data_IF_521242879513
#
_entry.id   IF_521242879513
#
_cell.length_a   1.000
_cell.length_b   1.000
_cell.length_c   1.000
_cell.angle_alpha   90.00
_cell.angle_beta   90.00
_cell.angle_gamma   90.00
#
_symmetry.space_group_name_H-M   'P 1'
#
loop_
_entity.id
_entity.type
_entity.pdbx_description
1 polymer ?
#
# COMPACT_ATOMS: atom_id res chain seq x y z
N UNK A 1 -16.76 13.86 -0.86
CA UNK A 1 -14.67 13.48 -1.14
C UNK A 1 -14.86 12.84 -2.66
N UNK A 2 -15.53 12.31 -2.98
CA UNK A 2 -14.86 11.87 -4.79
C UNK A 2 -14.74 13.11 -5.62
N UNK A 3 -15.50 14.48 -5.86
CA UNK A 3 -14.61 15.51 -6.39
C UNK A 3 -13.10 16.22 -6.00
N UNK A 4 -12.81 15.64 -4.55
CA UNK A 4 -11.22 16.21 -4.23
C UNK A 4 -10.12 15.36 -4.85
N UNK A 5 -10.92 13.84 -4.58
CA UNK A 5 -10.17 13.26 -4.91
C UNK A 5 -9.89 13.14 -6.97
N UNK A 6 -10.54 13.31 -7.84
CA UNK A 6 -10.61 13.49 -8.78
C UNK A 6 -9.98 14.96 -9.24
N UNK A 7 -9.93 15.99 -8.66
CA UNK A 7 -9.37 16.96 -8.89
C UNK A 7 -8.26 17.08 -8.89
N UNK A 8 -7.88 16.34 -7.43
CA UNK A 8 -6.27 15.72 -6.78
C UNK A 8 -5.31 15.05 -8.17
N UNK A 9 -6.12 13.80 -8.61
CA UNK A 9 -5.32 13.04 -9.68
C UNK A 9 -5.52 14.01 -11.13
N UNK A 10 -6.32 14.73 -11.10
CA UNK A 10 -6.01 15.74 -12.76
C UNK A 10 -5.53 16.76 -12.45
N UNK A 11 -5.27 17.44 -11.41
CA UNK A 11 -5.01 18.95 -11.46
C UNK A 11 -3.18 18.85 -10.19
N UNK A 12 -3.32 17.86 -9.13
CA UNK A 12 -2.14 17.92 -8.28
C UNK A 12 -0.91 17.63 -9.09
N UNK A 13 0.09 18.21 -8.51
CA UNK A 13 1.60 17.89 -8.95
C UNK A 13 1.52 18.33 -10.84
N UNK A 14 1.40 19.67 -11.02
CA UNK A 14 0.96 19.86 -12.30
C UNK A 14 0.46 19.19 -13.84
N UNK A 15 -0.57 18.67 -13.29
CA UNK A 15 -1.21 17.58 -14.12
C UNK A 15 -1.24 15.85 -13.97
N UNK A 16 -0.06 16.05 -13.09
CA UNK A 16 0.57 14.17 -13.05
C UNK A 16 -0.22 13.78 -12.30
N UNK A 17 -1.25 14.37 -11.22
CA UNK A 17 -1.95 13.57 -10.14
C UNK A 17 -1.37 13.14 -8.60
N UNK A 18 -2.03 14.44 -7.55
CA UNK A 18 -1.96 13.62 -6.69
C UNK A 18 -1.90 12.34 -5.70
N UNK A 19 -1.18 11.21 -5.41
CA UNK A 19 -0.56 10.32 -4.82
C UNK A 19 -1.22 10.07 -3.32
N UNK A 20 -2.12 9.28 -3.39
CA UNK A 20 -3.55 9.26 -2.32
C UNK A 20 -3.58 8.06 -1.61
N UNK A 21 -1.97 7.51 -0.74
CA UNK A 21 -1.97 6.46 0.08
C UNK A 21 -3.05 6.46 1.08
N UNK A 22 -3.55 5.13 1.44
CA UNK A 22 -4.90 4.74 2.06
C UNK A 22 -4.24 3.72 2.65
N UNK A 23 -4.44 3.22 4.00
CA UNK A 23 -4.65 1.84 5.07
C UNK A 23 -5.90 1.52 4.59
N UNK A 24 -5.87 -0.13 4.19
CA UNK A 24 -7.20 -0.75 3.83
C UNK A 24 -8.09 -1.08 4.99
N UNK A 25 -7.55 -0.66 6.50
CA UNK A 25 -9.00 -0.96 8.04
C UNK A 25 -8.04 -1.82 8.77
N UNK A 26 -8.72 -1.54 9.76
CA UNK A 26 -8.17 -2.30 11.50
C UNK A 26 -9.84 -3.45 11.53
N UNK A 27 -10.77 -3.35 11.06
CA UNK A 27 -12.23 -3.85 11.46
C UNK A 27 -11.78 -5.60 11.48
N UNK A 28 -10.49 -6.14 10.96
CA UNK A 28 -10.65 -7.72 10.76
C UNK A 28 -11.21 -8.85 11.78
N UNK A 29 -11.13 -8.03 13.05
CA UNK A 29 -11.91 -8.94 14.36
C UNK A 29 -13.33 -9.02 13.77
N UNK A 30 -13.53 -7.60 13.69
CA UNK A 30 -15.37 -7.60 13.34
C UNK A 30 -15.67 -8.49 11.71
N UNK A 31 -14.99 -8.82 11.42
CA UNK A 31 -15.18 -9.80 10.18
C UNK A 31 -15.55 -8.45 8.84
N UNK A 32 -14.84 -7.36 8.80
CA UNK A 32 -14.87 -6.13 8.14
C UNK A 32 -14.24 -6.36 6.91
N UNK A 33 -15.41 -5.88 5.36
CA UNK A 33 -14.32 -5.68 4.11
C UNK A 33 -14.11 -4.51 3.79
N UNK A 34 -12.99 -4.26 3.29
CA UNK A 34 -12.48 -3.13 2.78
C UNK A 34 -12.91 -2.22 1.68
N UNK A 35 -14.07 -3.48 1.13
CA UNK A 35 -14.38 -2.88 -0.20
C UNK A 35 -16.45 -1.68 0.36
N UNK A 36 -16.19 -2.35 1.41
CA UNK A 36 -17.20 -1.34 1.96
C UNK A 36 -16.96 0.19 2.66
N UNK A 37 -15.38 -0.01 2.49
CA UNK A 37 -14.85 1.91 2.90
C UNK A 37 -14.58 2.11 1.15
N UNK A 38 -15.43 3.35 1.15
CA UNK A 38 -15.58 3.94 -0.05
C UNK A 38 -14.15 4.94 -0.49
N UNK A 39 -12.96 5.11 0.21
CA UNK A 39 -12.46 6.10 0.31
C UNK A 39 -10.99 4.83 -0.08
N UNK A 40 -10.74 3.83 0.09
CA UNK A 40 -9.65 2.59 0.08
C UNK A 40 -9.97 1.75 -0.87
N UNK A 41 -11.20 1.54 -0.96
CA UNK A 41 -12.08 1.30 -2.50
C UNK A 41 -11.95 2.25 -3.69
N UNK A 42 -12.01 3.13 -3.91
CA UNK A 42 -11.36 4.45 -4.83
C UNK A 42 -10.23 3.90 -5.49
N UNK A 43 -10.25 4.37 -6.64
CA UNK A 43 -9.64 3.95 -7.81
C UNK A 43 -8.44 5.12 -7.61
N UNK A 44 -8.59 6.31 -6.89
CA UNK A 44 -7.62 7.15 -6.87
C UNK A 44 -7.01 6.77 -5.73
N UNK A 45 -7.24 5.94 -4.91
CA UNK A 45 -6.19 5.77 -3.72
C UNK A 45 -4.94 4.26 -4.20
N UNK A 46 -4.00 4.42 -3.55
CA UNK A 46 -3.00 3.50 -2.82
C UNK A 46 -3.23 2.62 -2.20
N UNK A 47 -4.21 1.45 -2.06
CA UNK A 47 -5.26 1.17 -0.68
C UNK A 47 -3.69 0.10 -0.56
N UNK A 48 -3.71 0.35 0.80
CA UNK A 48 -2.53 -0.98 1.29
C UNK A 48 -2.38 -1.24 2.84
N UNK A 49 -2.18 -2.79 2.79
CA UNK A 49 -2.36 -3.81 3.87
C UNK A 49 -1.19 -3.76 4.29
N UNK A 50 -1.19 -4.61 5.93
CA UNK A 50 -0.71 -5.32 6.43
C UNK A 50 0.19 -6.83 6.28
N UNK A 51 1.14 -6.74 6.61
CA UNK A 51 1.66 -8.13 7.11
C UNK A 51 2.79 -7.65 8.72
N UNK A 52 2.21 -8.70 9.28
CA UNK A 52 3.18 -9.21 10.19
C UNK A 52 4.73 -9.51 10.11
N UNK A 53 5.72 -9.25 10.93
CA UNK A 53 7.07 -9.24 11.04
C UNK A 53 7.59 -10.72 10.08
N UNK A 54 6.89 -11.35 10.88
CA UNK A 54 6.61 -13.26 10.36
C UNK A 54 5.75 -13.75 9.00
N UNK A 55 5.53 -12.64 8.15
CA UNK A 55 4.80 -12.37 6.79
C UNK A 55 3.54 -12.59 6.82
N UNK A 56 2.77 -12.70 8.19
CA UNK A 56 1.15 -13.40 8.25
C UNK A 56 0.58 -12.44 8.09
N UNK A 57 -0.79 -12.77 7.83
CA UNK A 57 -2.06 -11.72 7.86
C UNK A 57 -2.10 -11.48 9.28
N UNK A 58 -2.06 -9.94 9.87
CA UNK A 58 -2.46 -9.58 11.12
C UNK A 58 -3.57 -9.71 12.08
N UNK A 59 -4.18 -9.56 12.87
CA UNK A 59 -6.03 -9.75 13.49
C UNK A 59 -6.88 -8.88 13.21
N UNK A 60 -6.32 -7.77 12.52
CA UNK A 60 -6.97 -6.13 12.59
C UNK A 60 -7.03 -6.29 10.79
N UNK A 61 -6.24 -7.01 10.06
CA UNK A 61 -6.36 -6.41 8.25
C UNK A 61 -7.37 -6.99 8.26
N UNK A 62 -8.06 -6.11 7.17
CA UNK A 62 -9.32 -6.57 6.39
C UNK A 62 -8.69 -6.92 4.65
N UNK A 63 -9.49 -7.62 4.19
CA UNK A 63 -9.18 -8.08 2.99
C UNK A 63 -10.07 -7.68 2.15
N UNK A 64 -9.88 -7.11 0.89
CA UNK A 64 -10.57 -6.98 -0.69
C UNK A 64 -10.00 -6.55 -1.36
N UNK A 65 -10.86 -6.83 -2.86
CA UNK A 65 -10.03 -6.29 -4.41
C UNK A 65 -9.59 -5.59 -4.56
N UNK A 66 -9.78 -4.28 -3.64
CA UNK A 66 -9.29 -2.97 -4.02
C UNK A 66 -7.80 -2.87 -3.20
N UNK A 67 -7.52 -3.71 -2.25
CA UNK A 67 -6.12 -3.67 -1.98
C UNK A 67 -4.95 -3.63 -3.00
N UNK A 68 -4.09 -3.15 -3.34
CA UNK A 68 -3.07 -3.24 -4.05
C UNK A 68 -1.42 -4.02 -3.73
N UNK A 69 -1.07 -3.64 -2.11
CA UNK A 69 0.05 -3.91 -1.79
C UNK A 69 0.05 -4.36 -0.56
N UNK A 70 1.62 -4.07 0.22
CA UNK A 70 1.26 -4.81 1.75
C UNK A 70 2.52 -4.29 1.97
N UNK A 71 2.65 -3.21 3.03
CA UNK A 71 4.15 -3.27 3.87
C UNK A 71 3.91 -4.07 5.30
N UNK A 72 4.86 -3.79 6.08
CA UNK A 72 4.79 -4.14 7.58
C UNK A 72 4.21 -3.94 8.28
N UNK A 73 3.63 -4.34 9.10
CA UNK A 73 3.39 -3.71 10.77
C UNK A 73 3.54 -3.98 12.08
N UNK A 74 2.81 -4.18 12.87
CA UNK A 74 2.55 -4.88 13.81
C UNK A 74 1.66 -6.38 14.05
N UNK A 75 1.90 -7.71 14.76
CA UNK A 75 1.56 -8.96 14.77
C UNK A 75 1.00 -8.88 16.11
N UNK A 76 1.32 -10.36 15.99
CA UNK A 76 0.49 -11.29 17.43
C UNK A 76 2.08 -10.91 18.90
N UNK A 77 1.52 -11.12 19.92
CA UNK A 77 2.54 -11.00 20.88
C UNK A 77 3.94 -11.89 20.71
N UNK A 78 4.99 -11.08 20.79
CA UNK A 78 6.51 -11.31 20.75
C UNK A 78 6.95 -10.81 18.84
N UNK A 79 5.69 -10.40 18.14
CA UNK A 79 6.34 -9.81 17.29
C UNK A 79 6.60 -8.22 17.34
N UNK A 80 7.98 -8.09 16.53
CA UNK A 80 7.83 -6.22 16.29
C UNK A 80 7.11 -5.52 15.88
N UNK A 81 7.05 -4.13 16.35
CA UNK A 81 5.60 -3.51 15.73
C UNK A 81 6.66 -2.03 15.30
N UNK A 82 5.81 -1.10 15.04
CA UNK A 82 6.54 -0.07 14.00
C UNK A 82 7.46 1.15 15.26
N UNK A 83 8.43 1.00 14.38
CA UNK A 83 8.98 2.23 15.64
C UNK A 83 9.11 3.91 14.89
N UNK A 84 8.66 4.74 15.48
CA UNK A 84 8.61 5.93 14.82
C UNK A 84 8.90 7.03 16.00
N UNK A 85 8.75 8.32 15.92
CA UNK A 85 8.30 9.35 16.81
C UNK A 85 6.82 9.82 17.13
N UNK A 86 6.78 10.06 18.65
CA UNK A 86 5.71 10.25 19.48
C UNK A 86 5.35 11.26 19.74
N UNK A 87 4.27 11.42 20.51
CA UNK A 87 3.96 12.83 20.95
C UNK A 87 5.05 13.05 22.38
N UNK A 88 5.03 14.43 22.76
CA UNK A 88 5.76 15.42 23.84
C UNK A 88 7.32 14.49 23.51
N UNK A 89 7.93 15.07 22.50
CA UNK A 89 9.10 14.46 22.11
C UNK A 89 9.81 13.13 22.49
N UNK A 90 8.45 11.90 22.67
CA UNK A 90 9.19 10.95 23.01
C UNK A 90 9.13 9.87 21.34
N UNK A 91 9.69 8.52 21.73
CA UNK A 91 9.89 7.77 20.73
C UNK A 91 9.13 6.86 21.06
N UNK A 92 7.94 5.76 20.36
CA UNK A 92 7.49 4.55 20.10
C UNK A 92 7.83 3.82 19.96
N UNK A 93 8.01 2.41 19.97
CA UNK A 93 8.37 1.37 19.12
C UNK A 93 7.15 0.22 19.42
N UNK A 94 6.10 1.23 19.42
CA UNK A 94 4.36 0.56 19.71
C UNK A 94 3.34 0.76 18.85
N UNK A 95 3.74 1.27 17.60
CA UNK A 95 2.63 1.98 16.91
C UNK A 95 2.37 0.79 15.85
N UNK A 96 0.88 0.42 15.86
CA UNK A 96 0.16 -0.82 15.48
C UNK A 96 -0.93 -0.24 14.01
N UNK A 97 -1.34 -1.53 13.28
CA UNK A 97 -2.06 -1.53 12.61
C UNK A 97 -2.00 -0.88 11.01
N UNK A 98 -2.78 -0.95 10.10
CA UNK A 98 -3.05 -0.69 8.78
C UNK A 98 -2.19 0.54 8.70
N UNK A 99 -3.07 1.47 9.80
CA UNK A 99 -2.43 2.71 9.76
C UNK A 99 -1.19 3.28 9.82
N UNK A 100 0.03 2.13 10.24
CA UNK A 100 1.26 2.27 10.32
C UNK A 100 1.57 1.66 8.95
N UNK A 101 1.55 0.97 8.37
CA UNK A 101 1.44 0.39 7.07
C UNK A 101 1.07 1.77 5.93
N UNK A 102 0.25 2.21 5.84
CA UNK A 102 0.22 3.69 4.61
C UNK A 102 1.38 4.55 4.86
N UNK A 103 2.18 4.65 5.91
CA UNK A 103 2.78 6.11 5.97
C UNK A 103 4.33 5.08 5.31
N UNK A 104 4.73 3.94 5.85
CA UNK A 104 5.78 3.39 4.86
C UNK A 104 5.71 3.07 3.74
N UNK A 105 4.50 3.33 2.94
CA UNK A 105 4.10 2.90 1.56
C UNK A 105 4.47 4.23 0.53
N UNK A 106 3.68 5.10 1.65
CA UNK A 106 4.11 6.69 1.07
C UNK A 106 5.42 7.11 1.66
N UNK A 107 6.31 6.58 2.28
CA UNK A 107 7.47 6.84 2.26
C UNK A 107 8.51 6.14 0.88
N UNK A 108 7.61 5.07 0.52
CA UNK A 108 8.45 4.18 -0.81
C UNK A 108 8.26 4.81 -1.78
N UNK A 109 6.58 5.69 -1.96
CA UNK A 109 6.03 5.94 -2.95
C UNK A 109 7.06 7.50 -3.26
N UNK A 110 7.53 7.96 -1.90
CA UNK A 110 8.35 9.58 -2.15
C UNK A 110 10.11 9.53 -2.60
N UNK A 111 10.69 8.02 -2.30
CA UNK A 111 11.67 7.49 -2.90
C UNK A 111 11.76 7.01 -4.77
N UNK A 112 10.41 6.59 -5.39
CA UNK A 112 10.04 6.37 -6.36
C UNK A 112 9.90 7.69 -7.36
N UNK A 113 8.92 8.86 -6.95
CA UNK A 113 8.81 10.00 -7.11
C UNK A 113 10.31 10.94 -7.24
N UNK A 114 11.25 10.92 -6.25
CA UNK A 114 12.76 11.31 -6.22
C UNK A 114 13.53 10.63 -7.45
N UNK A 115 13.20 9.50 -8.11
CA UNK A 115 14.53 8.62 -8.88
C UNK A 115 13.75 9.19 -10.33
N UNK A 116 12.37 9.46 -10.30
CA UNK A 116 11.64 9.99 -11.51
C UNK A 116 10.23 10.83 -11.21
N UNK A 117 10.62 12.52 -11.10
CA UNK A 117 9.56 13.44 -10.84
C UNK A 117 8.51 13.16 -11.68
N UNK A 118 8.73 12.63 -13.06
CA UNK A 118 7.45 12.52 -14.15
C UNK A 118 6.62 11.48 -14.20
N UNK A 119 6.53 10.58 -12.73
CA UNK A 119 5.53 9.57 -12.63
C UNK A 119 4.06 10.46 -12.40
N UNK A 120 2.73 9.85 -13.12
CA UNK A 120 1.64 9.82 -12.66
C UNK A 120 1.24 9.24 -11.59
N UNK A 121 -0.23 9.54 -11.53
CA UNK A 121 -0.35 8.50 -10.07
C UNK A 121 -0.79 7.17 -10.78
N UNK A 122 -1.33 7.38 -11.75
CA UNK A 122 -1.42 5.69 -12.40
C UNK A 122 0.24 5.40 -12.92
N UNK A 123 0.81 5.84 -12.68
CA UNK A 123 2.33 4.98 -12.99
C UNK A 123 2.98 4.33 -11.57
N UNK A 124 2.45 5.60 -10.13
CA UNK A 124 3.09 4.78 -9.46
C UNK A 124 2.07 3.56 -8.94
N UNK A 125 0.37 3.39 -9.61
CA UNK A 125 0.43 1.96 -8.89
C UNK A 125 1.26 1.00 -10.26
N UNK A 126 1.08 1.37 -11.50
CA UNK A 126 1.49 0.18 -12.19
C UNK A 126 2.72 -0.39 -11.95
N UNK A 127 3.72 0.76 -10.92
CA UNK A 127 5.19 0.55 -10.88
C UNK A 127 4.83 -0.28 -9.21
N UNK A 128 3.70 -0.48 -8.50
CA UNK A 128 3.80 -0.84 -7.18
C UNK A 128 3.25 -2.26 -8.00
N UNK A 129 2.41 -2.69 -8.64
CA UNK A 129 1.82 -4.00 -9.19
C UNK A 129 3.12 -4.54 -9.72
N UNK A 130 3.55 -4.15 -10.15
CA UNK A 130 4.94 -5.03 -11.70
C UNK A 130 6.10 -5.29 -10.48
N UNK A 131 6.19 -4.73 -8.91
CA UNK A 131 7.45 -4.82 -8.21
C UNK A 131 7.07 -5.35 -6.94
N UNK A 132 5.56 -5.28 -6.38
CA UNK A 132 5.37 -5.81 -5.11
C UNK A 132 5.70 -7.62 -5.22
N UNK A 133 6.11 -7.97 -3.85
CA UNK A 133 6.67 -9.56 -3.75
C UNK A 133 5.65 -10.12 -2.69
N UNK A 134 5.16 -11.13 -3.52
CA UNK A 134 4.40 -12.39 -2.86
C UNK A 134 5.70 -13.26 -1.73
N UNK A 135 6.60 -13.33 -2.28
CA UNK A 135 7.77 -14.05 -1.10
C UNK A 135 7.63 -13.76 0.46
N UNK A 136 7.39 -14.58 1.05
CA UNK A 136 7.45 -14.50 2.15
C UNK A 136 6.22 -14.00 2.83
N UNK A 137 5.36 -13.54 2.08
CA UNK A 137 4.02 -13.50 2.60
C UNK A 137 3.00 -15.25 2.53
N UNK A 138 2.45 -14.95 3.46
CA UNK A 138 1.48 -16.36 3.54
C UNK A 138 0.16 -15.99 3.98
N UNK A 139 -1.09 -16.34 2.96
CA UNK A 139 -2.42 -16.44 3.40
C UNK A 139 -2.56 -17.33 2.28
N UNK A 140 -4.04 -17.74 2.68
CA UNK A 140 -4.75 -18.87 1.86
C UNK A 140 -5.17 -18.68 0.80
N UNK A 141 -5.45 -17.40 0.64
CA UNK A 141 -5.96 -16.92 -1.21
C UNK A 141 -5.40 -16.50 -1.81
N UNK A 142 -4.00 -17.11 -2.16
CA UNK A 142 -3.05 -16.16 -3.40
C UNK A 142 -3.74 -16.95 -4.58
N UNK A 143 -3.68 -16.40 -5.73
CA UNK A 143 -4.12 -16.97 -6.97
C UNK A 143 -3.38 -16.34 -7.96
N UNK A 144 -2.86 -17.00 -9.14
CA UNK A 144 -2.83 -16.78 -10.48
C UNK A 144 -3.39 -15.69 -11.14
N UNK A 145 -3.14 -14.64 -11.59
CA UNK A 145 -4.35 -13.72 -12.13
C UNK A 145 -4.14 -14.36 -13.76
N UNK A 146 -4.52 -13.73 -14.77
CA UNK A 146 -4.59 -13.90 -16.33
C UNK A 146 -3.00 -13.83 -16.95
N UNK A 147 -2.29 -12.75 -15.93
CA UNK A 147 -1.29 -12.57 -16.83
C UNK A 147 0.17 -13.16 -15.25
N UNK A 148 -0.23 -14.26 -15.22
CA UNK A 148 0.78 -14.76 -14.54
C UNK A 148 1.07 -14.10 -13.15
N UNK A 149 0.71 -13.22 -12.90
CA UNK A 149 0.74 -12.24 -11.28
C UNK A 149 -0.03 -13.12 -10.33
N UNK A 150 0.66 -13.58 -9.01
CA UNK A 150 0.01 -13.29 -7.42
C UNK A 150 -0.71 -12.18 -7.45
N UNK A 151 -1.92 -12.74 -6.65
CA UNK A 151 -2.68 -11.80 -5.88
C UNK A 151 -3.68 -12.49 -4.65
N UNK A 152 -3.56 -11.93 -3.37
CA UNK A 152 -4.38 -12.04 -2.56
C UNK A 152 -5.07 -11.18 -2.28
N UNK A 153 -6.67 -11.34 -1.29
CA UNK A 153 -7.21 -10.47 -1.22
C UNK A 153 -7.02 -9.44 0.07
N UNK A 154 -6.06 -10.32 0.92
CA UNK A 154 -5.04 -9.64 2.56
C UNK A 154 -4.20 -9.10 1.88
N UNK A 155 -3.04 -9.59 0.84
CA UNK A 155 -1.84 -8.99 0.71
C UNK A 155 -2.11 -7.88 -0.84
N UNK A 156 -3.22 -8.20 -1.64
CA UNK A 156 -2.60 -7.44 -2.98
C UNK A 156 -2.08 -8.17 -3.64
N UNK A 157 -0.98 -7.32 -4.44
CA UNK A 157 0.16 -7.77 -5.35
C UNK A 157 1.43 -8.57 -4.22
N UNK A 158 1.41 -7.73 -3.12
CA UNK A 158 1.95 -8.38 -1.55
C UNK A 158 3.16 -7.00 -1.51
N UNK A 159 4.40 -8.21 -0.85
CA UNK A 159 5.28 -6.85 -0.28
C UNK A 159 5.30 -5.52 -1.50
N UNK A 160 5.56 -4.41 -0.79
CA UNK A 160 6.00 -3.05 -1.53
C UNK A 160 7.79 -3.29 -1.81
N UNK A 161 8.11 -3.28 -2.67
CA UNK A 161 9.94 -3.41 -2.72
C UNK A 161 10.51 -1.69 -3.14
N UNK A 162 10.62 -1.35 -2.07
CA UNK A 162 11.48 0.11 -2.43
C UNK A 162 12.42 0.34 -2.96
N UNK A 163 13.77 -1.07 -3.19
CA UNK A 163 14.96 -0.82 -4.55
C UNK A 163 14.00 -1.26 -5.55
N UNK A 164 13.33 -2.22 -5.82
CA UNK A 164 12.48 -2.53 -7.21
C UNK A 164 11.55 -1.15 -7.46
N UNK A 165 11.16 -0.88 -6.87
CA UNK A 165 10.42 0.35 -7.67
C UNK A 165 11.09 2.04 -7.87
N UNK A 166 12.40 2.25 -7.09
CA UNK A 166 13.42 2.89 -7.58
C UNK A 166 13.97 2.32 -8.97
N UNK A 167 14.38 1.02 -9.18
CA UNK A 167 14.81 0.52 -10.35
C UNK A 167 13.99 0.98 -11.22
N UNK A 168 12.81 0.40 -11.40
CA UNK A 168 11.91 0.36 -12.19
C UNK A 168 11.18 1.99 -12.77
N UNK A 169 11.31 2.45 -11.57
CA UNK A 169 11.15 4.39 -11.71
C UNK A 169 11.57 4.98 -12.77
N UNK A 170 12.97 4.45 -12.66
CA UNK A 170 14.42 5.61 -13.60
C UNK A 170 13.95 5.48 -14.60
N UNK A 171 13.67 3.99 -15.50
CA UNK A 171 13.24 4.30 -16.79
C UNK A 171 12.30 3.75 -17.15
N UNK A 172 10.78 4.31 -16.52
CA UNK A 172 9.22 3.85 -16.82
C UNK A 172 9.26 4.89 -17.83
N UNK A 173 8.27 4.34 -18.68
CA UNK A 173 7.89 4.99 -19.81
C UNK A 173 5.86 5.23 -19.25
N UNK A 174 5.95 6.19 -19.18
CA UNK A 174 4.32 6.85 -18.53
C UNK A 174 3.38 6.03 -19.13
N UNK A 175 2.13 5.54 -18.92
CA UNK A 175 1.41 4.97 -19.51
C UNK A 175 0.17 5.99 -20.02
N UNK A 176 -0.34 5.19 -21.35
CA UNK A 176 -1.65 5.87 -21.93
C UNK A 176 -2.25 6.48 -20.84
N UNK A 177 -3.00 7.50 -21.42
CA UNK A 177 -4.29 8.23 -20.64
C UNK A 177 -5.48 7.72 -20.53
#
# INVERSE_FOLDING_TARGET
AMRAFIEGVTKGRSGKGSIFVWASGNGGRDNDNCNCDGYTNSIWTLSISSATENGLVPWYSEACSSTLATTYSSGSSGERQVVTTDLHHMCTSSHTGTSASAPLAAGICALALEANRQLTWRDMQHIVVATARPANLRAPDWTINGVGRNVSHSFGYGLMDAAAMVRVARTWQTVPE
#
